data_IF_016690049867
#
_entry.id   IF_016690049867
#
_cell.length_a   1.000
_cell.length_b   1.000
_cell.length_c   1.000
_cell.angle_alpha   90.00
_cell.angle_beta   90.00
_cell.angle_gamma   90.00
#
_symmetry.space_group_name_H-M   'P 1'
#
loop_
_entity.id
_entity.type
_entity.pdbx_description
1 polymer ?
#
# COMPACT_ATOMS: atom_id res chain seq x y z
N UNK A 1 3.31 -8.57 -45.68
CA UNK A 1 5.16 -9.74 -45.46
C UNK A 1 4.77 -10.90 -44.80
N UNK A 2 3.82 -11.77 -44.78
CA UNK A 2 3.84 -12.60 -43.70
C UNK A 2 3.40 -14.02 -44.33
N UNK A 3 2.74 -14.28 -45.57
CA UNK A 3 2.56 -15.66 -46.26
C UNK A 3 3.80 -16.00 -46.52
N UNK A 4 5.40 -15.64 -47.30
CA UNK A 4 6.18 -15.44 -48.04
C UNK A 4 6.97 -16.91 -47.07
N UNK A 5 6.82 -17.21 -46.10
CA UNK A 5 8.01 -18.01 -45.38
C UNK A 5 6.95 -19.26 -44.83
N UNK A 6 5.57 -19.43 -45.19
CA UNK A 6 4.67 -21.20 -44.87
C UNK A 6 5.16 -21.57 -45.96
N UNK A 7 5.79 -21.27 -46.86
CA UNK A 7 5.08 -21.76 -48.50
C UNK A 7 6.51 -22.80 -48.77
N UNK A 8 7.52 -23.10 -47.67
CA UNK A 8 8.97 -23.40 -48.29
C UNK A 8 8.51 -24.81 -47.06
N UNK A 9 9.05 -25.97 -48.51
CA UNK A 9 8.90 -27.50 -47.84
C UNK A 9 10.14 -27.68 -47.03
N UNK A 10 9.56 -27.78 -45.61
CA UNK A 10 10.59 -28.02 -44.68
C UNK A 10 10.29 -27.15 -43.23
N UNK A 11 9.47 -26.59 -43.33
CA UNK A 11 8.73 -25.75 -42.17
C UNK A 11 7.51 -26.25 -41.31
N UNK A 12 7.84 -27.05 -40.19
CA UNK A 12 6.94 -26.97 -39.57
C UNK A 12 5.93 -26.48 -38.21
N UNK A 13 6.84 -25.18 -37.91
CA UNK A 13 6.39 -24.07 -37.36
C UNK A 13 7.48 -23.23 -36.34
N UNK A 14 6.75 -21.96 -37.46
CA UNK A 14 7.54 -20.82 -36.94
C UNK A 14 7.20 -20.58 -35.38
N UNK A 15 7.62 -20.59 -34.45
CA UNK A 15 7.45 -20.29 -33.15
C UNK A 15 7.70 -19.03 -32.77
N UNK A 16 6.71 -18.22 -33.20
CA UNK A 16 7.31 -16.66 -32.38
C UNK A 16 7.57 -16.76 -31.31
N UNK A 17 8.38 -15.75 -31.21
CA UNK A 17 8.55 -15.19 -29.32
C UNK A 17 8.07 -14.25 -28.82
N UNK A 18 6.66 -13.81 -29.66
CA UNK A 18 5.63 -12.82 -29.09
C UNK A 18 4.46 -13.75 -28.63
N UNK A 19 4.38 -14.74 -28.90
CA UNK A 19 3.26 -15.96 -27.85
C UNK A 19 3.50 -16.23 -26.88
N UNK A 20 5.25 -16.49 -26.56
CA UNK A 20 6.24 -16.65 -25.39
C UNK A 20 6.02 -15.41 -24.15
N UNK A 21 6.08 -14.43 -25.49
CA UNK A 21 6.14 -12.94 -24.31
C UNK A 21 4.83 -12.87 -23.64
N UNK A 22 3.86 -12.79 -25.20
CA UNK A 22 2.39 -12.44 -23.67
C UNK A 22 1.83 -13.29 -23.15
N UNK A 23 2.35 -14.55 -22.73
CA UNK A 23 2.50 -15.28 -21.40
C UNK A 23 3.08 -14.26 -20.25
N UNK A 24 3.98 -13.78 -20.48
CA UNK A 24 4.87 -13.42 -19.67
C UNK A 24 4.04 -12.37 -19.03
N UNK A 25 3.71 -11.60 -19.99
CA UNK A 25 3.59 -10.02 -19.62
C UNK A 25 1.94 -10.47 -19.26
N UNK A 26 1.02 -11.00 -19.80
CA UNK A 26 -0.24 -11.68 -19.11
C UNK A 26 -0.64 -12.11 -17.76
N UNK A 27 0.65 -12.74 -17.54
CA UNK A 27 1.21 -13.49 -16.29
C UNK A 27 1.46 -12.35 -14.95
N UNK A 28 2.39 -11.67 -15.27
CA UNK A 28 2.59 -10.07 -14.79
C UNK A 28 1.28 -9.55 -13.94
N UNK A 29 0.95 -9.31 -15.02
CA UNK A 29 -0.74 -8.21 -14.91
C UNK A 29 -1.76 -9.05 -13.99
N UNK A 30 -1.98 -10.26 -14.04
CA UNK A 30 -2.63 -10.75 -13.08
C UNK A 30 -2.18 -10.61 -11.75
N UNK A 31 -1.17 -11.17 -11.40
CA UNK A 31 -0.08 -11.00 -10.33
C UNK A 31 -0.66 -9.52 -10.15
N UNK A 32 0.16 -8.27 -10.70
CA UNK A 32 -0.28 -7.26 -10.17
C UNK A 32 -1.58 -6.75 -10.05
N UNK A 33 -2.53 -7.38 -9.99
CA UNK A 33 -4.00 -6.94 -9.98
C UNK A 33 -4.23 -7.76 -8.92
N UNK A 34 -4.26 -9.06 -8.57
CA UNK A 34 -4.06 -9.49 -7.24
C UNK A 34 -3.55 -8.93 -6.20
N UNK A 35 -1.91 -8.44 -6.19
CA UNK A 35 -1.41 -7.43 -5.49
C UNK A 35 -1.98 -6.28 -5.25
N UNK A 36 -2.39 -5.61 -6.04
CA UNK A 36 -3.44 -4.48 -6.12
C UNK A 36 -4.96 -4.33 -4.90
N UNK A 37 -5.46 -5.69 -5.10
CA UNK A 37 -7.15 -6.26 -4.80
C UNK A 37 -6.84 -6.53 -3.28
N UNK A 38 -5.28 -7.19 -2.79
CA UNK A 38 -5.19 -7.65 -1.30
C UNK A 38 -4.44 -6.17 -0.60
N UNK A 39 -3.85 -5.42 -1.34
CA UNK A 39 -3.63 -4.17 -0.97
C UNK A 39 -4.89 -3.23 -0.44
N UNK A 40 -5.33 -3.09 -1.18
CA UNK A 40 -7.13 -2.32 -1.00
C UNK A 40 -7.65 -3.26 0.41
N UNK A 41 -7.49 -4.23 0.33
CA UNK A 41 -8.24 -4.98 1.39
C UNK A 41 -7.76 -4.59 2.61
N UNK A 42 -6.33 -4.66 2.63
CA UNK A 42 -5.52 -4.56 3.73
C UNK A 42 -5.57 -2.82 4.14
N UNK A 43 -5.99 -1.84 3.27
CA UNK A 43 -6.00 -0.74 4.08
C UNK A 43 -7.28 -0.26 4.01
N UNK A 44 -8.69 -0.75 3.98
CA UNK A 44 -9.61 -1.17 4.47
C UNK A 44 -9.47 -1.61 5.86
N UNK A 45 -9.23 -2.73 6.19
CA UNK A 45 -8.66 -3.27 7.20
C UNK A 45 -8.19 -2.20 8.30
N UNK A 46 -7.04 -1.84 7.66
CA UNK A 46 -6.43 -1.02 8.74
C UNK A 46 -7.41 0.79 9.12
N UNK A 47 -8.41 0.99 8.12
CA UNK A 47 -9.47 1.86 8.12
C UNK A 47 -10.16 1.44 9.23
N UNK A 48 -10.38 0.17 9.21
CA UNK A 48 -11.90 -0.18 10.01
C UNK A 48 -11.00 -0.30 11.76
N UNK A 49 -9.48 -0.83 11.71
CA UNK A 49 -8.75 -0.72 12.96
C UNK A 49 -8.64 0.67 13.56
N UNK A 50 -8.48 1.66 12.92
CA UNK A 50 -8.39 2.94 13.23
C UNK A 50 -9.56 3.67 13.91
N UNK A 51 -10.60 3.29 12.67
CA UNK A 51 -12.33 3.78 13.38
C UNK A 51 -12.19 2.91 14.46
N UNK A 52 -12.40 1.57 14.82
CA UNK A 52 -12.18 1.26 15.87
C UNK A 52 -11.74 1.62 17.59
N UNK A 53 -10.47 1.78 16.90
CA UNK A 53 -9.78 2.45 17.72
C UNK A 53 -10.03 3.90 18.59
N UNK A 54 -10.42 4.88 17.87
CA UNK A 54 -11.13 6.27 17.92
C UNK A 54 -12.44 5.98 18.51
N UNK A 55 -13.35 5.13 18.30
CA UNK A 55 -14.74 4.77 19.23
C UNK A 55 -14.12 4.65 20.39
N UNK A 56 -12.85 3.87 20.76
CA UNK A 56 -12.77 3.26 21.74
C UNK A 56 -11.90 4.64 23.11
N UNK A 57 -11.44 5.31 22.50
CA UNK A 57 -10.81 6.87 22.72
C UNK A 57 -11.91 8.08 22.97
N UNK A 58 -13.01 7.73 22.17
CA UNK A 58 -13.91 8.97 22.59
C UNK A 58 -14.82 8.23 23.23
N UNK A 59 -15.46 7.18 23.59
CA UNK A 59 -15.89 6.76 24.82
C UNK A 59 -15.37 6.86 25.89
N UNK A 60 -14.16 6.46 25.99
CA UNK A 60 -13.34 7.25 27.20
C UNK A 60 -13.24 8.56 27.93
N UNK A 61 -13.55 9.59 26.86
CA UNK A 61 -13.03 10.72 26.95
C UNK A 61 -14.60 11.67 26.68
N UNK A 62 -15.44 11.14 26.82
CA UNK A 62 -16.95 11.72 26.65
C UNK A 62 -17.39 12.48 27.67
N UNK A 63 -17.07 12.59 28.90
CA UNK A 63 -17.11 13.38 29.67
C UNK A 63 -16.60 14.99 29.53
N UNK A 64 -15.26 14.43 28.81
CA UNK A 64 -14.39 15.49 28.42
C UNK A 64 -14.91 16.54 27.12
N UNK A 65 -15.76 15.84 25.93
CA UNK A 65 -16.08 16.00 24.87
C UNK A 65 -17.72 16.69 25.20
N UNK A 66 -18.12 16.68 26.48
CA UNK A 66 -19.61 16.74 26.99
C UNK A 66 -19.66 18.31 27.25
N UNK A 67 -18.62 18.56 27.75
CA UNK A 67 -17.89 19.78 28.85
C UNK A 67 -17.48 20.81 27.68
N UNK A 68 -16.70 19.98 26.90
CA UNK A 68 -16.14 20.64 25.29
C UNK A 68 -17.97 21.42 24.87
N UNK A 69 -18.78 20.64 24.17
CA UNK A 69 -19.84 20.97 23.76
C UNK A 69 -20.65 21.93 24.64
N UNK A 70 -20.70 21.78 25.99
CA UNK A 70 -21.74 23.25 27.12
C UNK A 70 -20.39 23.75 26.91
N UNK A 71 -19.75 24.32 26.41
CA UNK A 71 -19.09 25.91 26.82
C UNK A 71 -18.98 26.14 25.00
N UNK A 72 -19.74 25.79 24.15
CA UNK A 72 -20.17 26.33 22.60
C UNK A 72 -19.22 25.81 21.88
N UNK A 73 -18.34 24.66 22.13
CA UNK A 73 -16.93 24.54 20.86
C UNK A 73 -17.83 23.54 19.86
N UNK A 74 -16.85 24.23 18.82
CA UNK A 74 -17.05 23.76 17.50
C UNK A 74 -16.88 21.84 16.98
N UNK A 75 -17.95 21.20 16.44
CA UNK A 75 -17.41 19.90 16.04
C UNK A 75 -15.85 19.93 16.02
N UNK A 76 -15.69 20.74 15.06
CA UNK A 76 -14.28 20.54 14.21
C UNK A 76 -13.07 20.55 15.63
N UNK A 77 -13.40 21.63 16.57
CA UNK A 77 -12.73 21.24 17.61
C UNK A 77 -12.32 20.44 18.57
N UNK A 78 -13.28 19.31 18.27
CA UNK A 78 -13.14 18.39 19.35
C UNK A 78 -12.57 16.89 18.39
N UNK A 79 -12.52 17.12 16.81
CA UNK A 79 -12.01 16.50 16.27
C UNK A 79 -10.31 16.48 16.12
N UNK A 80 -10.07 17.66 15.86
CA UNK A 80 -8.70 17.57 15.42
C UNK A 80 -7.74 17.02 16.44
N UNK A 81 -7.87 16.46 17.89
CA UNK A 81 -7.16 15.70 18.37
C UNK A 81 -7.16 14.16 18.38
N UNK A 82 -8.07 14.16 17.83
CA UNK A 82 -8.36 12.55 17.53
C UNK A 82 -7.87 12.35 15.96
N UNK A 83 -7.85 13.31 14.97
CA UNK A 83 -7.53 13.52 13.51
C UNK A 83 -5.77 13.36 13.90
N UNK A 84 -5.17 13.80 14.64
CA UNK A 84 -3.66 13.73 15.16
C UNK A 84 -3.51 12.38 15.87
N UNK A 85 -4.00 11.86 15.97
CA UNK A 85 -4.05 10.46 16.82
C UNK A 85 -4.20 9.33 15.55
N UNK A 86 -4.62 9.63 14.93
CA UNK A 86 -5.13 8.69 13.23
C UNK A 86 -3.75 9.19 12.38
N UNK A 87 -3.59 9.94 12.00
CA UNK A 87 -2.49 10.94 11.84
C UNK A 87 -1.14 10.27 12.15
N UNK A 88 -0.96 10.07 13.53
CA UNK A 88 0.52 9.48 13.96
C UNK A 88 0.39 7.79 13.94
N UNK A 89 -0.70 7.63 14.15
CA UNK A 89 -0.69 5.75 13.52
C UNK A 89 -0.41 5.40 12.56
N UNK A 90 -1.20 6.25 10.94
CA UNK A 90 -0.45 6.22 9.96
C UNK A 90 0.65 6.53 9.35
N UNK A 91 1.61 7.47 10.16
CA UNK A 91 2.65 7.92 9.96
C UNK A 91 3.59 6.54 10.25
N UNK A 92 3.21 6.52 11.89
CA UNK A 92 4.28 5.51 12.18
C UNK A 92 4.18 3.81 11.43
N UNK A 93 3.05 3.44 11.58
CA UNK A 93 2.70 2.07 10.02
C UNK A 93 3.66 2.65 8.86
N UNK A 94 3.38 3.80 8.43
CA UNK A 94 3.56 3.77 7.27
C UNK A 94 5.33 4.07 7.12
N UNK A 95 6.05 4.44 8.44
CA UNK A 95 7.65 4.69 8.55
C UNK A 95 8.12 2.96 8.81
N UNK A 96 6.98 2.66 9.60
CA UNK A 96 7.80 0.98 9.86
C UNK A 96 7.41 0.07 8.71
N UNK A 97 6.52 0.13 7.60
CA UNK A 97 6.66 -0.35 6.74
C UNK A 97 7.28 0.07 5.70
N UNK A 98 7.98 0.67 5.41
CA UNK A 98 9.07 1.62 4.76
C UNK A 98 10.17 1.03 4.95
N UNK A 99 10.56 1.20 6.74
CA UNK A 99 12.04 0.59 6.94
C UNK A 99 11.77 -0.93 6.94
N UNK A 100 10.58 -1.78 6.72
CA UNK A 100 10.59 -3.31 6.77
C UNK A 100 10.58 -3.68 5.25
N UNK A 101 10.27 -3.01 4.34
CA UNK A 101 10.24 -2.80 2.91
C UNK A 101 12.14 -2.87 2.60
N UNK A 102 12.73 -2.14 3.12
CA UNK A 102 13.99 -1.60 2.86
C UNK A 102 14.84 -2.59 3.34
N UNK A 103 14.72 -3.20 5.00
CA UNK A 103 15.31 -4.31 5.34
C UNK A 103 15.49 -5.54 4.60
N UNK A 104 13.91 -5.64 4.03
CA UNK A 104 13.56 -7.03 3.43
C UNK A 104 14.17 -7.33 1.80
N UNK A 105 14.31 -5.91 1.01
CA UNK A 105 15.28 -5.55 -0.28
C UNK A 105 16.38 -6.04 0.27
N UNK A 106 16.79 -5.51 1.13
CA UNK A 106 18.60 -5.77 1.89
C UNK A 106 18.83 -7.21 1.93
N UNK A 107 18.03 -7.88 3.19
CA UNK A 107 18.11 -9.19 2.97
C UNK A 107 18.09 -9.84 2.19
N UNK A 108 17.04 -9.68 1.02
CA UNK A 108 17.48 -10.21 0.00
C UNK A 108 18.24 -10.36 -1.56
N UNK A 109 18.72 -9.18 -1.10
CA UNK A 109 19.99 -9.04 -2.27
C UNK A 109 21.60 -9.21 -1.63
N UNK A 110 21.89 -9.36 -0.53
CA UNK A 110 22.52 -10.00 0.58
C UNK A 110 22.18 -11.87 -0.17
N UNK A 111 21.26 -12.22 0.27
CA UNK A 111 21.01 -13.26 0.01
C UNK A 111 21.30 -14.14 -1.97
N UNK A 112 20.88 -13.47 -2.34
CA UNK A 112 21.14 -13.26 -4.14
C UNK A 112 23.15 -13.23 -4.20
N UNK A 113 22.97 -12.69 -3.47
CA UNK A 113 24.88 -12.28 -3.69
C UNK A 113 25.62 -13.53 -3.27
N UNK A 114 25.08 -14.04 -2.54
CA UNK A 114 25.92 -15.45 -1.84
C UNK A 114 25.90 -16.77 -2.46
N UNK A 115 24.78 -16.85 -3.24
CA UNK A 115 24.95 -18.02 -4.57
C UNK A 115 24.94 -17.61 -5.69
N UNK A 116 25.09 -17.83 -6.48
CA UNK A 116 25.72 -17.57 -8.30
C UNK A 116 24.38 -17.58 -8.92
N UNK A 117 22.97 -17.77 -8.28
CA UNK A 117 21.69 -17.42 -8.98
C UNK A 117 21.53 -16.50 -9.83
N UNK A 118 21.39 -16.51 -11.15
CA UNK A 118 20.75 -15.97 -12.00
C UNK A 118 20.55 -14.56 -12.25
N UNK A 119 21.33 -13.78 -12.56
CA UNK A 119 21.12 -12.70 -13.54
C UNK A 119 20.21 -12.09 -13.20
N UNK A 120 19.19 -12.63 -13.34
CA UNK A 120 16.93 -12.31 -13.38
C UNK A 120 16.32 -11.85 -12.16
N UNK A 121 17.35 -12.62 -11.29
CA UNK A 121 16.26 -12.15 -9.97
C UNK A 121 17.17 -10.82 -9.30
N UNK A 122 18.28 -10.49 -10.18
CA UNK A 122 18.54 -9.17 -9.16
C UNK A 122 17.95 -8.28 -10.39
N UNK A 123 17.29 -8.33 -11.21
CA UNK A 123 16.19 -7.61 -11.35
C UNK A 123 15.38 -6.93 -10.99
N UNK A 124 14.66 -7.93 -10.44
CA UNK A 124 13.31 -8.20 -8.82
C UNK A 124 13.79 -7.40 -7.74
N UNK A 125 15.45 -6.84 -7.56
CA UNK A 125 15.39 -6.29 -6.14
C UNK A 125 15.70 -4.69 -7.16
N UNK A 126 14.67 -3.87 -6.16
CA UNK A 126 14.23 -2.38 -6.38
C UNK A 126 15.56 -1.70 -5.94
N UNK A 127 15.70 -0.60 -7.29
CA UNK A 127 17.53 -0.06 -6.85
C UNK A 127 16.65 0.97 -5.62
N UNK A 128 18.08 1.50 -5.17
CA UNK A 128 18.21 1.89 -4.12
C UNK A 128 17.69 3.85 -4.08
N UNK A 129 17.30 4.19 -5.28
CA UNK A 129 17.16 5.48 -5.31
C UNK A 129 15.37 5.44 -5.33
N UNK A 130 14.22 4.48 -6.05
CA UNK A 130 13.31 3.49 -5.92
C UNK A 130 12.45 4.07 -4.69
N UNK A 131 13.67 3.09 -3.89
CA UNK A 131 13.01 3.20 -2.11
C UNK A 131 12.64 4.39 -1.64
N UNK A 132 13.28 5.32 -1.89
CA UNK A 132 13.33 6.81 -1.20
C UNK A 132 11.78 7.30 -1.82
N UNK A 133 11.82 7.52 -2.99
CA UNK A 133 10.36 8.05 -3.49
C UNK A 133 9.26 6.88 -2.99
N UNK A 134 9.17 5.68 -3.19
CA UNK A 134 8.03 4.79 -2.83
C UNK A 134 7.57 5.16 -1.11
N UNK A 135 8.55 5.28 -0.66
CA UNK A 135 9.07 5.50 1.18
C UNK A 135 8.38 7.20 1.36
N UNK A 136 8.52 7.97 0.32
CA UNK A 136 7.69 9.16 0.95
C UNK A 136 6.30 9.45 0.54
N UNK A 137 6.14 8.60 -0.88
CA UNK A 137 4.51 8.25 -0.99
C UNK A 137 3.62 7.56 0.20
N UNK A 138 4.32 6.55 0.47
CA UNK A 138 3.81 5.42 1.38
C UNK A 138 3.86 6.92 2.72
N UNK A 139 4.68 7.40 3.33
CA UNK A 139 4.60 8.28 4.18
C UNK A 139 3.29 9.37 4.22
N UNK A 140 3.04 9.64 3.17
CA UNK A 140 2.06 10.81 2.15
C UNK A 140 0.42 9.98 2.77
N UNK A 141 0.69 8.80 1.52
CA UNK A 141 -0.81 8.17 1.35
C UNK A 141 -1.01 7.59 2.85
N UNK A 142 -0.08 6.74 3.92
CA UNK A 142 -0.28 6.61 5.70
C UNK A 142 -0.69 8.21 5.97
N UNK A 143 0.28 9.26 5.77
CA UNK A 143 -0.61 10.37 6.75
C UNK A 143 -2.07 10.75 6.28
N UNK A 144 -2.31 10.44 4.96
CA UNK A 144 -3.52 11.28 4.62
C UNK A 144 -4.39 9.92 5.39
N UNK A 145 -4.35 9.04 4.59
CA UNK A 145 -5.52 7.45 4.95
C UNK A 145 -5.62 7.76 6.68
N UNK A 146 -4.40 7.97 7.68
CA UNK A 146 -4.46 7.90 9.04
C UNK A 146 -5.43 9.75 9.36
N UNK A 147 -5.43 10.65 8.98
CA UNK A 147 -6.23 11.76 8.81
C UNK A 147 -7.68 11.49 8.52
N UNK A 148 -8.04 11.11 7.34
CA UNK A 148 -9.12 11.18 6.74
C UNK A 148 -10.06 9.68 7.25
N UNK A 149 -9.50 8.46 7.84
CA UNK A 149 -9.68 7.49 8.69
C UNK A 149 -10.12 8.40 10.16
N UNK A 150 -9.69 8.63 10.47
CA UNK A 150 -9.53 9.62 11.86
C UNK A 150 -10.97 10.73 11.85
N UNK A 151 -10.75 11.10 11.29
CA UNK A 151 -11.82 12.46 10.78
C UNK A 151 -13.53 11.72 10.56
N UNK A 152 -13.32 10.94 9.86
CA UNK A 152 -14.89 9.97 9.29
C UNK A 152 -15.29 9.28 10.24
N UNK A 153 -14.31 8.51 11.65
CA UNK A 153 -14.55 7.93 13.11
C UNK A 153 -15.36 9.01 13.89
N UNK A 154 -14.85 10.22 13.84
CA UNK A 154 -14.81 11.20 14.63
C UNK A 154 -16.01 11.92 14.55
N UNK A 155 -16.36 12.11 13.51
CA UNK A 155 -17.85 13.00 13.09
C UNK A 155 -18.85 11.89 13.13
N UNK A 156 -18.76 10.32 12.22
CA UNK A 156 -19.83 9.39 12.71
C UNK A 156 -20.57 9.20 14.07
N UNK A 157 -19.40 9.54 14.93
CA UNK A 157 -19.88 9.13 16.49
C UNK A 157 -20.74 10.55 17.52
N UNK A 158 -20.11 11.66 16.68
CA UNK A 158 -20.91 12.81 17.28
C UNK A 158 -21.70 13.30 16.75
N UNK A 159 -22.48 12.55 15.63
CA UNK A 159 -23.89 12.97 14.77
C UNK A 159 -24.91 11.62 15.43
N UNK A 160 -24.40 10.76 16.74
CA UNK A 160 -25.39 9.80 17.38
C UNK A 160 -25.21 10.30 18.69
#
# INVERSE_FOLDING_TARGET
MHLVFEAKPGVKKVVRATDEISKIETATDVIRWVVLGAGIILLATGLLLILNTIRMAMFARRREIEVMKLVGATNWFILIPFMLEGTFQGLIGAALGTASVYGANRAFEEWLSSDNVLNILQSFAVASGDVWEIGILLLGIGALVGSVGSAIAAYRFLDV
#
